data_IF_559802523305
#
_entry.id   IF_559802523305
#
_cell.length_a   1.000
_cell.length_b   1.000
_cell.length_c   1.000
_cell.angle_alpha   90.00
_cell.angle_beta   90.00
_cell.angle_gamma   90.00
#
_symmetry.space_group_name_H-M   'P 1'
#
loop_
_entity.id
_entity.type
_entity.pdbx_description
1 polymer ?
#
# COMPACT_ATOMS: atom_id res chain seq x y z
N UNK A 1 8.07 1.93 23.29
CA UNK A 1 7.12 1.47 22.88
C UNK A 1 5.98 1.72 23.85
N UNK A 2 5.20 2.41 23.25
CA UNK A 2 3.62 3.44 23.83
C UNK A 2 2.39 1.96 23.64
N UNK A 3 2.10 1.38 24.22
CA UNK A 3 1.15 0.79 23.85
C UNK A 3 -0.74 1.19 24.18
N UNK A 4 -0.48 1.64 23.04
CA UNK A 4 -1.98 2.44 22.53
C UNK A 4 -3.13 1.33 22.93
N UNK A 5 -3.92 1.95 23.55
CA UNK A 5 -5.33 1.26 24.28
C UNK A 5 -6.11 0.53 22.59
N UNK A 6 -6.24 -0.54 23.08
CA UNK A 6 -6.93 -1.23 22.18
C UNK A 6 -8.33 -0.48 21.60
N UNK A 7 -8.80 0.29 22.16
CA UNK A 7 -9.72 0.82 21.94
C UNK A 7 -9.52 1.96 20.83
N UNK A 8 -8.24 2.84 20.79
CA UNK A 8 -7.27 3.68 19.90
C UNK A 8 -7.23 3.26 19.09
N UNK A 9 -6.40 2.03 18.82
CA UNK A 9 -6.25 1.44 17.46
C UNK A 9 -7.57 1.15 16.88
N UNK A 10 -8.64 0.56 17.22
CA UNK A 10 -10.10 0.37 16.97
C UNK A 10 -10.54 1.76 16.60
N UNK A 11 -10.92 2.33 17.04
CA UNK A 11 -10.57 3.83 16.13
C UNK A 11 -10.43 3.88 15.27
N UNK A 12 -9.31 4.13 15.65
CA UNK A 12 -8.28 4.47 14.13
C UNK A 12 -8.82 3.71 12.88
N UNK A 13 -8.68 2.38 13.15
CA UNK A 13 -8.77 1.43 12.51
C UNK A 13 -10.53 1.44 11.67
N UNK A 14 -11.75 2.07 12.28
CA UNK A 14 -12.59 2.18 11.74
C UNK A 14 -12.47 4.06 11.09
N UNK A 15 -11.82 4.81 11.56
CA UNK A 15 -11.51 5.85 10.70
C UNK A 15 -11.44 5.59 9.53
N UNK A 16 -9.99 4.72 9.12
CA UNK A 16 -9.37 4.11 7.95
C UNK A 16 -10.24 3.80 7.10
N UNK A 17 -11.28 2.50 7.32
CA UNK A 17 -12.00 1.93 6.81
C UNK A 17 -13.16 2.48 6.49
N UNK A 18 -13.34 3.74 7.25
CA UNK A 18 -14.65 5.01 6.47
C UNK A 18 -14.29 5.58 4.87
N UNK A 19 -12.91 6.34 5.32
CA UNK A 19 -12.02 6.80 4.25
C UNK A 19 -11.52 5.47 3.21
N UNK A 20 -11.25 4.46 3.22
CA UNK A 20 -10.67 3.51 2.05
C UNK A 20 -13.00 3.18 1.52
N UNK A 21 -13.74 3.47 2.77
CA UNK A 21 -14.96 3.40 2.32
C UNK A 21 -15.30 4.32 0.81
N UNK A 22 -15.09 5.37 0.94
CA UNK A 22 -15.31 6.33 0.23
C UNK A 22 -14.33 6.11 -1.06
N UNK A 23 -13.19 5.93 -0.91
CA UNK A 23 -12.41 5.58 -1.79
C UNK A 23 -12.80 4.69 -2.74
N UNK A 24 -13.10 3.76 -2.48
CA UNK A 24 -13.57 2.59 -2.93
C UNK A 24 -15.37 2.76 -3.89
N UNK A 25 -15.69 3.31 -3.23
CA UNK A 25 -16.87 4.12 -3.84
C UNK A 25 -17.36 5.12 -5.56
N UNK A 26 -16.34 5.66 -4.81
CA UNK A 26 -15.51 6.95 -5.75
C UNK A 26 -14.98 6.04 -7.56
N UNK A 27 -14.26 5.40 -6.77
CA UNK A 27 -13.68 4.32 -8.16
C UNK A 27 -14.80 3.28 -8.73
N UNK A 28 -15.23 2.63 -7.94
CA UNK A 28 -16.13 1.37 -8.65
C UNK A 28 -17.77 1.57 -8.41
N UNK A 29 -18.16 2.75 -7.64
CA UNK A 29 -19.70 2.97 -7.71
C UNK A 29 -20.35 2.18 -6.49
N UNK A 30 -22.20 1.94 -6.64
CA UNK A 30 -22.49 1.02 -6.29
C UNK A 30 -22.30 -0.69 -6.31
N UNK A 31 -21.16 -0.87 -6.93
CA UNK A 31 -20.79 -2.44 -6.90
C UNK A 31 -19.66 -2.67 -6.25
N UNK A 32 -19.57 -1.63 -5.27
CA UNK A 32 -18.48 -2.01 -4.12
C UNK A 32 -18.38 -2.60 -2.80
N UNK A 33 -17.51 -3.82 -2.84
CA UNK A 33 -17.33 -4.93 -1.71
C UNK A 33 -16.86 -4.22 -0.80
N UNK A 34 -16.78 -4.71 0.36
CA UNK A 34 -15.91 -4.75 1.80
C UNK A 34 -14.64 -5.01 1.17
N UNK A 35 -14.34 -5.79 0.60
CA UNK A 35 -13.10 -6.41 -0.01
C UNK A 35 -12.39 -5.40 -0.49
N UNK A 36 -13.27 -4.25 -0.87
CA UNK A 36 -12.47 -3.44 -2.36
C UNK A 36 -11.79 -2.04 -1.38
N UNK A 37 -12.56 -1.71 -0.51
CA UNK A 37 -12.38 -0.88 0.44
C UNK A 37 -11.20 -1.03 1.16
N UNK A 38 -10.68 -2.88 1.48
CA UNK A 38 -9.43 -2.69 1.85
C UNK A 38 -8.37 -2.85 1.31
N UNK A 39 -8.37 -3.56 0.00
CA UNK A 39 -7.91 -3.76 -1.37
C UNK A 39 -7.52 -2.41 -1.98
N UNK A 40 -8.35 -1.00 -1.58
CA UNK A 40 -7.98 0.44 -1.74
C UNK A 40 -7.18 0.91 -1.06
N UNK A 41 -7.68 0.96 0.42
CA UNK A 41 -6.69 1.03 1.43
C UNK A 41 -5.04 0.98 1.08
N UNK A 42 -5.12 -0.68 1.13
CA UNK A 42 -3.67 -0.96 0.44
C UNK A 42 -2.84 -0.36 -0.51
N UNK A 43 -3.60 0.09 -1.39
CA UNK A 43 -3.08 0.97 -2.51
C UNK A 43 -2.56 2.31 -2.36
N UNK A 44 -3.71 2.68 -2.04
CA UNK A 44 -3.52 3.97 -0.88
C UNK A 44 -2.45 3.85 0.24
N UNK A 45 -2.43 3.14 0.75
CA UNK A 45 -0.95 3.09 1.62
C UNK A 45 0.52 2.60 0.91
N UNK A 46 0.30 1.94 0.16
CA UNK A 46 2.06 1.76 -0.58
C UNK A 46 2.06 2.96 -1.45
N UNK A 47 1.42 3.50 -2.10
CA UNK A 47 1.57 4.99 -3.10
C UNK A 47 1.71 5.98 -1.91
N UNK A 48 1.27 6.04 -0.65
CA UNK A 48 1.52 7.35 0.45
C UNK A 48 3.02 6.75 0.98
N UNK A 49 3.64 5.52 0.86
CA UNK A 49 5.08 5.32 1.45
C UNK A 49 5.76 5.49 0.51
N UNK A 50 5.32 5.26 -0.94
CA UNK A 50 6.31 5.14 -2.11
C UNK A 50 6.71 6.48 -2.23
N UNK A 51 5.53 7.67 -2.29
CA UNK A 51 5.63 9.52 -2.60
C UNK A 51 6.16 9.79 -1.20
N UNK A 52 6.28 9.22 0.10
CA UNK A 52 6.85 9.77 1.37
C UNK A 52 8.50 9.91 1.07
N UNK A 53 8.85 11.02 1.40
CA UNK A 53 10.07 10.94 0.73
C UNK A 53 11.52 10.45 2.16
N UNK A 54 11.95 9.44 1.83
CA UNK A 54 12.82 8.88 2.82
C UNK A 54 14.02 9.69 2.80
N UNK A 55 14.69 10.31 4.31
CA UNK A 55 15.36 11.36 4.26
C UNK A 55 16.85 11.04 3.62
N UNK A 56 16.99 9.21 3.74
CA UNK A 56 18.50 9.15 3.13
C UNK A 56 17.55 9.03 1.61
N UNK A 57 16.81 8.60 0.78
CA UNK A 57 16.42 9.04 -0.50
C UNK A 57 16.31 10.46 -1.26
N UNK A 58 16.09 11.37 -0.21
CA UNK A 58 16.65 12.57 -0.09
C UNK A 58 17.45 13.27 -0.46
N UNK A 59 18.34 12.45 0.19
CA UNK A 59 19.95 13.00 0.36
C UNK A 59 20.41 12.10 -1.33
N UNK A 60 19.86 11.42 -2.12
CA UNK A 60 20.45 10.47 -2.91
C UNK A 60 19.22 11.08 -4.69
N UNK A 61 18.34 11.96 -4.37
CA UNK A 61 17.56 12.45 -5.49
C UNK A 61 18.43 14.11 -5.74
N UNK A 62 18.79 13.83 -7.09
CA UNK A 62 19.04 15.04 -7.53
C UNK A 62 17.74 15.90 -8.00
N UNK A 63 18.09 17.65 -7.84
CA UNK A 63 16.84 18.26 -8.04
C UNK A 63 16.26 19.44 -7.16
N UNK A 64 15.18 20.11 -7.37
CA UNK A 64 14.80 21.28 -6.17
C UNK A 64 14.46 20.72 -5.18
N UNK A 65 14.20 19.80 -5.03
CA UNK A 65 13.36 19.13 -4.09
C UNK A 65 14.05 18.70 -2.68
N UNK A 66 15.38 18.20 -3.26
CA UNK A 66 16.93 18.23 -2.18
C UNK A 66 17.06 19.59 -2.24
N UNK A 67 17.06 20.26 -1.20
CA UNK A 67 17.62 21.83 -0.16
C UNK A 67 18.87 21.95 -0.97
N UNK A 68 19.76 21.68 -2.11
CA UNK A 68 20.79 22.30 -2.53
C UNK A 68 21.86 21.26 -3.63
N UNK A 69 20.50 20.61 -4.52
CA UNK A 69 21.22 19.66 -5.73
C UNK A 69 21.61 20.63 -7.31
N UNK A 70 20.65 21.57 -7.60
CA UNK A 70 21.06 22.60 -8.26
C UNK A 70 21.91 23.20 -7.96
N UNK A 71 23.52 23.09 -7.56
CA UNK A 71 24.37 23.58 -7.40
C UNK A 71 24.48 23.97 -8.62
N UNK A 72 25.63 25.13 -8.95
CA UNK A 72 25.89 25.57 -10.27
C UNK A 72 26.94 25.09 -10.35
N UNK A 73 27.28 23.78 -11.38
CA UNK A 73 28.43 23.37 -11.58
C UNK A 73 28.74 21.66 -12.09
N UNK A 74 27.64 21.05 -12.15
CA UNK A 74 27.34 19.63 -12.70
C UNK A 74 27.68 19.75 -13.87
N UNK A 75 27.75 18.56 -14.00
CA UNK A 75 28.40 17.99 -15.51
C UNK A 75 27.56 16.96 -16.37
N UNK A 76 27.32 17.33 -17.31
CA UNK A 76 26.47 16.11 -18.27
C UNK A 76 26.95 14.85 -18.01
N UNK A 77 27.43 14.63 -18.15
CA UNK A 77 28.44 12.82 -17.47
C UNK A 77 27.30 12.59 -15.80
N UNK A 78 27.73 13.61 -14.99
CA UNK A 78 26.84 13.10 -13.54
C UNK A 78 25.73 13.35 -14.01
N UNK A 79 24.81 13.64 -14.50
CA UNK A 79 23.16 13.79 -14.75
C UNK A 79 23.14 12.87 -15.38
N UNK A 80 23.54 11.98 -16.04
CA UNK A 80 23.34 10.62 -16.84
C UNK A 80 23.63 9.37 -15.67
N UNK A 81 24.52 9.66 -15.01
CA UNK A 81 25.07 8.49 -14.02
C UNK A 81 23.86 8.73 -12.71
N UNK A 82 23.16 9.87 -12.24
CA UNK A 82 22.25 10.14 -11.65
C UNK A 82 20.90 9.04 -12.33
N UNK A 83 20.75 9.42 -13.31
CA UNK A 83 19.37 9.08 -14.06
C UNK A 83 19.91 7.42 -14.04
N UNK A 84 20.76 6.51 -14.58
CA UNK A 84 20.95 5.40 -14.75
C UNK A 84 20.81 4.59 -13.56
N UNK A 85 21.10 5.35 -12.32
CA UNK A 85 20.71 5.12 -10.89
C UNK A 85 19.26 4.75 -10.83
N UNK A 86 18.20 5.61 -11.20
CA UNK A 86 17.06 5.74 -11.09
C UNK A 86 16.49 4.79 -12.01
N UNK A 87 16.92 4.11 -13.21
CA UNK A 87 16.64 3.57 -14.17
C UNK A 87 16.58 2.13 -12.87
N UNK A 88 18.28 2.04 -12.54
CA UNK A 88 18.79 0.26 -11.77
C UNK A 88 17.52 0.33 -10.75
N UNK A 89 16.80 1.37 -9.61
CA UNK A 89 16.32 1.19 -8.70
C UNK A 89 14.61 1.10 -8.96
N UNK A 90 14.50 1.13 -9.95
CA UNK A 90 12.92 0.82 -10.23
C UNK A 90 11.91 2.11 -9.56
N UNK A 91 12.54 3.30 -9.64
CA UNK A 91 11.93 4.50 -9.49
C UNK A 91 10.96 5.07 -10.16
N UNK A 92 9.59 4.91 -9.73
CA UNK A 92 8.70 5.91 -11.40
C UNK A 92 8.83 7.09 -11.76
N UNK A 93 9.44 7.68 -12.94
CA UNK A 93 9.36 8.43 -14.16
C UNK A 93 8.67 9.87 -12.93
N UNK A 94 9.76 10.85 -12.87
CA UNK A 94 9.01 12.53 -12.33
C UNK A 94 7.60 12.59 -13.65
N UNK A 95 6.84 12.66 -13.33
CA UNK A 95 5.20 12.98 -14.51
C UNK A 95 5.05 14.60 -14.30
N UNK A 96 5.65 15.39 -13.18
CA UNK A 96 5.44 16.93 -13.01
C UNK A 96 3.87 17.46 -13.00
N UNK A 97 2.96 16.54 -12.58
CA UNK A 97 1.09 17.10 -12.40
C UNK A 97 1.06 16.20 -11.24
N UNK A 98 0.01 16.36 -10.26
CA UNK A 98 -0.22 16.39 -9.16
C UNK A 98 0.37 16.52 -7.97
N UNK A 99 1.79 17.38 -7.07
CA UNK A 99 2.12 17.23 -5.99
C UNK A 99 1.24 16.82 -5.18
N UNK A 100 0.38 15.77 -5.10
CA UNK A 100 0.00 15.21 -3.85
C UNK A 100 1.40 15.05 -2.40
N UNK A 101 1.59 15.84 -1.13
CA UNK A 101 2.27 15.54 -0.91
C UNK A 101 1.49 14.52 0.47
N UNK A 102 1.82 13.66 0.60
CA UNK A 102 1.63 12.68 2.14
C UNK A 102 1.45 13.82 2.99
N UNK A 103 0.57 13.98 4.01
CA UNK A 103 0.61 14.88 4.66
C UNK A 103 0.39 13.84 6.20
N UNK A 104 0.97 14.32 7.52
CA UNK A 104 1.97 13.74 8.96
C UNK A 104 0.53 12.67 8.81
N UNK A 105 -0.83 12.76 8.89
CA UNK A 105 -2.23 11.59 9.08
C UNK A 105 -2.39 10.63 8.16
N UNK A 106 -1.41 10.88 6.99
CA UNK A 106 -1.80 10.06 5.93
C UNK A 106 -0.59 8.95 6.14
N UNK A 107 0.75 9.56 6.44
CA UNK A 107 1.74 8.25 6.99
C UNK A 107 0.87 7.49 8.04
N UNK A 108 1.01 7.76 8.81
CA UNK A 108 0.57 7.14 10.17
C UNK A 108 -0.28 6.37 9.72
N UNK A 109 -1.58 6.94 8.68
CA UNK A 109 -2.65 6.04 8.01
C UNK A 109 -2.17 5.18 7.44
N UNK A 110 -1.27 5.45 6.53
CA UNK A 110 -0.48 4.36 5.74
C UNK A 110 0.29 3.10 6.37
N UNK A 111 0.86 3.19 7.62
CA UNK A 111 1.59 2.53 7.95
C UNK A 111 0.82 1.64 8.92
N UNK A 112 -0.61 1.74 9.63
CA UNK A 112 -1.71 1.41 10.49
C UNK A 112 -2.14 0.54 9.21
N UNK A 113 -2.23 0.85 7.97
CA UNK A 113 -2.81 0.04 7.02
C UNK A 113 -1.69 -1.24 6.83
N UNK A 114 -0.58 -1.03 6.42
CA UNK A 114 -0.03 -1.94 5.95
C UNK A 114 0.80 -2.80 7.21
N UNK A 115 0.35 -2.22 8.83
CA UNK A 115 0.38 -3.28 9.68
C UNK A 115 -0.86 -4.43 9.95
N UNK A 116 -1.38 -4.18 9.11
CA UNK A 116 -2.91 -5.66 8.79
C UNK A 116 -1.87 -6.41 7.98
N UNK A 117 -1.26 -6.20 6.68
CA UNK A 117 -0.58 -7.14 6.96
C UNK A 117 0.00 -8.34 7.27
N UNK A 118 0.43 -7.98 9.02
CA UNK A 118 0.92 -9.05 10.11
C UNK A 118 -0.53 -10.03 9.88
N UNK A 119 -1.23 -10.21 9.59
CA UNK A 119 -2.64 -11.03 10.24
C UNK A 119 -2.83 -12.34 8.15
N UNK A 120 -1.96 -11.50 7.10
CA UNK A 120 -0.93 -12.71 6.17
C UNK A 120 -0.14 -13.65 6.87
N UNK A 121 0.41 -13.29 8.06
CA UNK A 121 0.73 -14.19 8.55
C UNK A 121 0.49 -15.60 8.52
N UNK A 122 -0.84 -16.08 9.11
CA UNK A 122 -1.63 -17.38 9.00
C UNK A 122 -1.78 -17.74 7.52
N UNK A 123 -1.47 -17.58 6.41
CA UNK A 123 -1.18 -17.96 5.22
C UNK A 123 0.12 -18.93 5.39
N UNK A 124 -0.35 -20.64 4.71
CA UNK A 124 0.51 -21.25 4.17
C UNK A 124 1.59 -21.01 3.26
N UNK A 125 1.79 -19.62 2.55
CA UNK A 125 3.07 -19.13 2.17
C UNK A 125 2.68 -17.85 2.57
N UNK A 126 2.92 -16.93 3.48
CA UNK A 126 2.85 -15.36 4.41
C UNK A 126 3.58 -14.94 3.71
N UNK A 127 5.14 -15.24 3.51
CA UNK A 127 6.12 -14.38 2.88
C UNK A 127 6.05 -14.05 1.25
N UNK A 128 5.36 -14.91 0.62
CA UNK A 128 5.01 -14.94 -0.25
C UNK A 128 3.38 -14.12 -1.04
N UNK A 129 2.50 -14.33 -0.25
CA UNK A 129 1.24 -13.95 -0.40
C UNK A 129 1.72 -11.96 0.14
N UNK A 130 2.42 -11.44 1.03
CA UNK A 130 2.76 -10.31 1.56
C UNK A 130 3.66 -9.73 0.20
N UNK A 131 4.38 -10.00 0.40
CA UNK A 131 5.46 -9.78 -1.43
C UNK A 131 4.51 -9.68 -2.56
N UNK A 132 3.66 -10.57 -2.59
CA UNK A 132 2.76 -10.49 -3.89
C UNK A 132 1.68 -9.28 -3.96
N UNK A 133 0.96 -9.25 -2.93
CA UNK A 133 0.03 -8.38 -2.49
C UNK A 133 0.76 -6.90 -2.54
N UNK A 134 1.77 -6.58 -2.12
CA UNK A 134 2.34 -5.20 -2.20
C UNK A 134 3.23 -4.87 -3.38
N UNK A 135 3.58 -5.56 -4.34
CA UNK A 135 3.99 -5.45 -5.73
C UNK A 135 2.53 -5.66 -6.48
N UNK A 136 1.67 -6.09 -5.76
CA UNK A 136 0.18 -6.29 -6.97
C UNK A 136 -0.42 -4.65 -6.85
N UNK A 137 -0.33 -4.11 -5.30
CA UNK A 137 -0.90 -2.70 -4.96
C UNK A 137 -0.35 -2.01 -5.58
N UNK A 138 1.12 -2.06 -5.74
CA UNK A 138 2.05 -0.74 -6.39
C UNK A 138 1.68 -0.99 -8.31
N UNK A 139 1.05 -2.12 -8.27
CA UNK A 139 0.32 -2.02 -9.92
C UNK A 139 1.46 -2.38 -10.97
N UNK A 140 2.30 -3.51 -10.44
CA UNK A 140 3.09 -4.45 -10.69
C UNK A 140 2.08 -5.38 -11.68
N UNK A 141 2.87 -5.78 -12.73
CA UNK A 141 2.13 -6.27 -13.94
C UNK A 141 1.87 -7.87 -13.19
N UNK A 142 1.11 -8.98 -14.04
CA UNK A 142 1.24 -10.44 -13.29
C UNK A 142 1.92 -11.23 -13.31
N UNK A 143 2.71 -11.00 -14.03
CA UNK A 143 4.29 -11.83 -14.56
C UNK A 143 4.93 -11.51 -13.72
N UNK A 144 5.63 -11.23 -12.75
CA UNK A 144 6.15 -10.18 -12.00
C UNK A 144 5.57 -10.33 -10.49
N UNK A 145 4.05 -10.37 -9.93
CA UNK A 145 3.18 -10.75 -9.25
C UNK A 145 3.32 -12.63 -9.38
N UNK A 146 2.83 -13.06 -10.31
CA UNK A 146 3.26 -14.99 -10.56
C UNK A 146 4.09 -14.72 -9.83
N UNK A 147 5.40 -14.96 -10.52
CA UNK A 147 7.21 -15.07 -10.23
C UNK A 147 6.94 -14.88 -8.49
N UNK A 148 6.64 -14.05 -7.76
CA UNK A 148 6.23 -13.74 -6.67
C UNK A 148 5.89 -14.90 -5.68
N UNK A 149 4.30 -15.02 -6.04
CA UNK A 149 3.55 -15.73 -5.52
C UNK A 149 3.58 -17.47 -5.87
N UNK A 150 3.80 -17.59 -6.62
CA UNK A 150 3.72 -19.20 -6.99
C UNK A 150 5.05 -19.12 -8.43
N UNK A 151 6.53 -19.22 -8.34
CA UNK A 151 7.09 -19.54 -9.00
C UNK A 151 7.25 -20.58 -9.84
N UNK A 152 6.77 -21.77 -9.02
CA UNK A 152 6.99 -23.03 -10.16
C UNK A 152 5.34 -23.19 -10.80
N UNK A 153 4.39 -22.71 -10.80
CA UNK A 153 3.68 -22.56 -11.86
C UNK A 153 3.94 -22.28 -13.12
N UNK A 154 3.09 -23.01 -14.51
CA UNK A 154 3.86 -22.51 -15.25
C UNK A 154 2.73 -21.50 -16.28
N UNK A 155 1.55 -21.27 -15.40
CA UNK A 155 1.04 -20.55 -16.23
C UNK A 155 0.52 -19.25 -15.57
N UNK A 156 0.85 -18.00 -15.78
CA UNK A 156 0.44 -16.51 -15.64
C UNK A 156 -1.10 -16.17 -15.98
N UNK A 157 -1.64 -17.04 -14.63
CA UNK A 157 -3.03 -16.85 -14.85
C UNK A 157 -3.42 -15.17 -14.66
N UNK A 158 -5.02 -15.02 -14.42
CA UNK A 158 -5.82 -13.90 -14.03
C UNK A 158 -6.09 -14.43 -12.71
N UNK A 159 -6.27 -15.96 -12.61
CA UNK A 159 -6.53 -16.47 -11.34
C UNK A 159 -5.88 -16.01 -10.64
N UNK A 160 -4.17 -16.73 -10.41
CA UNK A 160 -3.06 -15.98 -9.55
C UNK A 160 -3.63 -14.50 -8.89
N UNK A 161 -3.69 -13.52 -9.75
CA UNK A 161 -4.27 -11.94 -9.00
C UNK A 161 -5.69 -12.01 -8.53
N UNK A 162 -6.64 -12.84 -8.74
CA UNK A 162 -7.64 -12.59 -8.14
C UNK A 162 -7.79 -13.05 -7.12
N UNK A 163 -6.97 -14.53 -6.79
CA UNK A 163 -6.39 -15.09 -5.46
C UNK A 163 -5.49 -14.58 -4.67
N UNK A 164 -4.51 -13.48 -4.59
CA UNK A 164 -3.99 -12.68 -4.13
C UNK A 164 -4.55 -11.45 -3.49
N UNK A 165 -5.74 -11.11 -4.27
CA UNK A 165 -6.46 -10.02 -3.30
C UNK A 165 -7.19 -10.86 -2.56
N UNK A 166 -7.99 -12.09 -3.22
CA UNK A 166 -9.49 -12.58 -2.09
C UNK A 166 -8.49 -12.96 -0.83
N UNK A 167 -7.54 -13.56 -0.57
CA UNK A 167 -6.84 -13.93 0.24
C UNK A 167 -6.10 -13.47 0.95
N UNK A 168 -5.55 -11.88 0.57
CA UNK A 168 -5.20 -10.68 1.45
C UNK A 168 -6.00 -10.50 2.15
N UNK A 169 -6.87 -9.87 1.59
CA UNK A 169 -8.63 -9.02 1.72
C UNK A 169 -8.81 -10.09 3.08
N UNK A 170 -9.24 -11.40 2.77
CA UNK A 170 -9.80 -12.75 3.77
C UNK A 170 -8.89 -12.73 4.97
N UNK A 171 -8.04 -12.72 5.07
CA UNK A 171 -7.16 -12.35 6.28
C UNK A 171 -6.88 -11.44 7.28
N UNK A 172 -7.24 -9.92 6.59
CA UNK A 172 -7.42 -8.69 7.24
C UNK A 172 -8.82 -8.54 7.70
N UNK A 173 -9.79 -9.14 6.98
CA UNK A 173 -11.03 -9.49 7.39
C UNK A 173 -11.03 -10.18 8.58
N UNK A 174 -10.24 -10.91 8.89
CA UNK A 174 -10.69 -11.66 9.97
C UNK A 174 -9.59 -11.42 10.93
N UNK A 175 -9.04 -11.24 10.55
CA UNK A 175 -7.75 -9.89 11.80
C UNK A 175 -8.70 -9.42 12.47
N UNK A 176 -9.75 -8.26 11.47
CA UNK A 176 -10.59 -7.10 11.75
C UNK A 176 -11.35 -7.46 13.03
N UNK A 177 -11.82 -8.54 13.08
CA UNK A 177 -12.97 -9.00 13.78
C UNK A 177 -12.73 -9.62 14.51
N UNK A 178 -11.59 -10.03 14.77
CA UNK A 178 -11.10 -11.34 15.88
C UNK A 178 -10.19 -10.26 16.95
N UNK A 179 -9.10 -9.26 16.31
CA UNK A 179 -8.21 -8.49 17.49
C UNK A 179 -8.86 -7.59 17.70
N UNK A 180 -9.53 -6.47 16.20
CA UNK A 180 -10.30 -5.30 16.88
C UNK A 180 -11.68 -5.03 17.08
N UNK A 181 -12.72 -6.34 16.74
CA UNK A 181 -13.83 -6.60 16.94
C UNK A 181 -14.58 -5.81 16.17
N UNK A 182 -14.07 -5.48 14.82
CA UNK A 182 -14.60 -4.89 13.96
C UNK A 182 -15.06 -5.59 12.48
N UNK A 183 -16.34 -5.48 12.13
CA UNK A 183 -17.30 -6.35 11.09
C UNK A 183 -17.37 -5.88 9.96
N UNK A 184 -18.24 -6.22 8.63
CA UNK A 184 -18.59 -5.70 8.09
C UNK A 184 -20.06 -5.14 8.20
N UNK A 185 -20.47 -4.11 8.18
CA UNK A 185 -22.12 -3.37 8.23
C UNK A 185 -22.67 -3.27 7.02
N UNK A 186 -24.00 -2.80 7.02
CA UNK A 186 -24.63 -2.38 5.62
C UNK A 186 -24.19 -1.73 4.65
N UNK A 187 -24.16 -1.67 3.45
CA UNK A 187 -23.31 -1.05 2.66
C UNK A 187 -21.80 -1.20 2.35
N UNK A 188 -20.86 -0.57 2.31
CA UNK A 188 -19.36 -0.45 2.27
C UNK A 188 -19.06 -0.31 3.67
N UNK A 189 -19.90 0.04 4.38
CA UNK A 189 -19.30 0.34 5.83
C UNK A 189 -18.81 -0.94 6.99
N UNK A 190 -18.23 0.16 7.70
CA UNK A 190 -17.74 -1.29 9.11
C UNK A 190 -17.99 -0.73 10.20
N UNK A 191 -18.47 -1.75 11.51
CA UNK A 191 -19.14 -1.06 12.42
C UNK A 191 -18.53 -1.76 13.82
N UNK A 192 -18.41 -1.89 14.67
CA UNK A 192 -17.93 -2.16 15.97
C UNK A 192 -18.70 -3.32 16.76
N UNK A 193 -18.43 -4.58 16.93
CA UNK A 193 -19.19 -5.36 17.82
C UNK A 193 -19.76 -5.01 19.11
N UNK A 194 -20.54 -4.08 19.42
CA UNK A 194 -21.41 -3.81 20.66
C UNK A 194 -21.82 -5.24 21.45
N UNK A 195 -21.22 -5.70 22.02
CA UNK A 195 -21.55 -6.95 22.99
C UNK A 195 -22.50 -5.73 24.28
#
# INVERSE_FOLDING_TARGET
>A
MTNSSPLEARIQALSWLAHGGELAWALKGEKTRHSDVIWQLLVEAVEVIDKTPDQERRWLTSGQRSGGWNMIGMSRAELVEIERIRLFSSMKPFDGAAKYSPQRNDTDRALGVLDWMRWCNAARLSDRLTKAAIALARGGDSELVHKLYCPTRKSHDRQTVYEIRTRTTGFIMAGLKRDLCIVPSDGISFKEITS
#
